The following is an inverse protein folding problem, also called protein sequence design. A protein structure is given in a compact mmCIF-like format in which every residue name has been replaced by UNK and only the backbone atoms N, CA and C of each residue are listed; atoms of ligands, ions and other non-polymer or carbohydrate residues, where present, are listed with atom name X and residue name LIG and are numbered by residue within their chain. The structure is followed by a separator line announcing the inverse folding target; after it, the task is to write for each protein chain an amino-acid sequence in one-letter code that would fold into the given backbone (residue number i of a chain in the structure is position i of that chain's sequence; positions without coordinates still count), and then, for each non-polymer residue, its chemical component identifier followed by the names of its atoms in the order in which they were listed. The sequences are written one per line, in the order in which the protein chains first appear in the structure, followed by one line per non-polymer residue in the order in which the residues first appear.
data_IF_614062212750
#
_entry.id   IF_614062212750
#
_cell.length_a   1.000
_cell.length_b   1.000
_cell.length_c   1.000
_cell.angle_alpha   90.00
_cell.angle_beta   90.00
_cell.angle_gamma   90.00
#
_symmetry.space_group_name_H-M   'P 1'
#
loop_
_entity.id
_entity.type
_entity.pdbx_description
1 polymer ?
#
# COMPACT_ATOMS: atom_id res chain seq x y z
N UNK A 1 4.98 15.12 0.70
CA UNK A 1 5.45 14.50 -0.73
C UNK A 1 4.54 15.23 -1.96
N UNK A 2 5.38 15.91 -2.66
CA UNK A 2 4.74 16.43 -4.30
C UNK A 2 4.97 14.93 -5.39
N UNK A 3 4.23 14.51 -5.58
CA UNK A 3 4.32 13.35 -6.84
C UNK A 3 3.55 13.38 -7.82
N UNK A 4 4.30 13.14 -9.32
CA UNK A 4 3.58 12.48 -9.96
C UNK A 4 2.97 11.15 -10.46
N UNK A 5 1.68 11.84 -11.00
CA UNK A 5 0.67 10.11 -11.15
C UNK A 5 0.55 10.16 -12.57
N UNK A 6 1.18 8.63 -12.61
CA UNK A 6 1.05 7.85 -14.32
C UNK A 6 0.24 6.66 -14.13
N UNK A 7 -1.11 6.67 -14.62
CA UNK A 7 -1.85 5.58 -14.54
C UNK A 7 -1.28 4.36 -15.45
N UNK A 8 -1.41 2.72 -15.03
CA UNK A 8 -0.52 1.89 -15.17
C UNK A 8 1.26 1.26 -14.92
N UNK A 9 1.57 2.93 -14.18
CA UNK A 9 2.95 2.78 -14.45
C UNK A 9 3.96 3.31 -13.03
N UNK A 10 3.24 4.18 -12.25
CA UNK A 10 3.67 5.09 -10.98
C UNK A 10 3.25 6.05 -10.76
N UNK A 11 3.67 6.44 -9.13
CA UNK A 11 3.15 7.32 -8.25
C UNK A 11 4.48 7.85 -7.71
N UNK A 12 5.00 9.21 -7.95
CA UNK A 12 6.03 9.24 -7.88
C UNK A 12 7.19 8.73 -7.53
N UNK A 13 8.29 8.30 -6.44
CA UNK A 13 9.07 7.67 -6.97
C UNK A 13 8.76 5.68 -6.87
N UNK A 14 7.42 5.63 -6.55
CA UNK A 14 6.97 4.30 -6.55
C UNK A 14 6.42 3.64 -8.02
N UNK A 15 7.19 2.62 -8.14
CA UNK A 15 6.86 2.30 -10.20
C UNK A 15 6.82 0.71 -10.33
N UNK A 16 5.48 0.24 -10.53
CA UNK A 16 5.00 -1.16 -10.71
C UNK A 16 6.09 -1.88 -11.56
N UNK A 17 6.25 -3.55 -11.22
CA UNK A 17 6.76 -4.11 -11.26
C UNK A 17 8.33 -4.10 -10.65
N UNK A 18 8.92 -2.72 -9.46
CA UNK A 18 10.14 -2.77 -9.52
C UNK A 18 9.70 -3.18 -7.68
N UNK A 19 11.09 -3.90 -7.70
CA UNK A 19 11.73 -5.18 -6.53
C UNK A 19 11.01 -4.82 -5.61
N UNK A 20 10.82 -5.40 -4.18
CA UNK A 20 10.32 -5.00 -2.75
C UNK A 20 11.44 -4.06 -2.19
N UNK A 21 12.97 -4.47 -2.66
CA UNK A 21 14.04 -3.67 -1.98
C UNK A 21 14.06 -2.26 -2.70
N UNK A 22 13.32 -2.07 -3.95
CA UNK A 22 13.66 -0.65 -4.82
C UNK A 22 12.35 0.08 -3.85
N UNK A 23 11.27 -0.48 -3.88
CA UNK A 23 10.57 -0.07 -3.42
C UNK A 23 10.30 0.77 -1.47
N UNK A 24 11.15 -0.14 -0.57
CA UNK A 24 11.83 -0.11 0.38
C UNK A 24 12.75 1.07 0.57
N UNK A 25 13.50 0.79 -0.74
CA UNK A 25 14.57 1.90 -0.70
C UNK A 25 14.12 3.79 -0.91
N UNK A 26 13.12 3.90 -1.81
CA UNK A 26 12.27 4.80 -2.05
C UNK A 26 11.21 5.29 -1.11
N UNK A 27 11.09 4.72 0.08
CA UNK A 27 10.24 4.90 1.25
C UNK A 27 11.31 5.35 2.41
N UNK A 28 12.52 5.01 2.10
CA UNK A 28 13.33 5.21 3.16
C UNK A 28 13.74 6.70 2.79
N UNK A 29 14.38 6.72 1.45
CA UNK A 29 14.62 8.29 1.03
C UNK A 29 14.08 9.21 0.89
N UNK A 30 12.69 9.15 0.83
CA UNK A 30 11.44 10.31 1.18
C UNK A 30 11.46 9.99 2.90
N UNK A 31 11.84 9.57 3.41
CA UNK A 31 11.98 9.75 4.91
C UNK A 31 13.49 10.09 5.73
N UNK A 32 14.34 10.44 4.63
CA UNK A 32 15.89 11.10 4.93
C UNK A 32 15.20 12.32 5.72
N UNK A 33 15.73 12.26 6.87
CA UNK A 33 15.22 14.03 7.59
C UNK A 33 14.78 13.85 8.94
N UNK A 34 13.58 13.12 8.78
CA UNK A 34 12.44 13.20 9.93
C UNK A 34 12.74 11.65 10.91
N UNK A 35 12.71 11.91 11.91
CA UNK A 35 13.10 11.07 13.52
C UNK A 35 10.89 10.27 13.43
N UNK A 36 10.79 10.20 12.37
CA UNK A 36 9.76 9.08 12.17
C UNK A 36 9.58 7.78 11.48
N UNK A 37 9.45 6.78 11.94
CA UNK A 37 9.46 5.42 10.92
C UNK A 37 8.80 5.79 9.29
N UNK A 38 9.60 5.30 8.65
CA UNK A 38 9.36 5.46 7.28
C UNK A 38 8.10 4.69 6.27
N UNK A 39 8.48 3.75 7.35
CA UNK A 39 7.59 2.72 6.47
C UNK A 39 7.01 1.53 7.67
N UNK A 40 5.98 0.89 7.63
CA UNK A 40 5.46 -0.61 8.62
C UNK A 40 5.51 -1.55 7.01
N UNK A 41 6.34 -2.62 7.25
CA UNK A 41 6.27 -3.84 6.87
C UNK A 41 5.28 -4.60 7.26
N UNK A 42 4.11 -5.51 6.24
CA UNK A 42 2.87 -6.52 7.07
C UNK A 42 2.75 -7.64 6.21
N UNK A 43 3.43 -8.47 6.43
CA UNK A 43 3.25 -9.70 6.15
C UNK A 43 2.09 -10.55 6.48
N UNK A 44 0.47 -10.92 5.72
CA UNK A 44 -0.34 -10.70 6.61
C UNK A 44 -1.18 -12.50 6.79
N UNK A 45 -0.64 -13.48 6.21
CA UNK A 45 -0.99 -14.86 6.39
C UNK A 45 -0.24 -15.41 6.37
N UNK A 46 -0.09 -16.26 7.90
CA UNK A 46 0.86 -17.14 8.14
C UNK A 46 0.60 -18.76 7.91
N UNK A 47 -0.75 -18.78 7.24
CA UNK A 47 -0.95 -20.05 6.85
C UNK A 47 -0.54 -20.25 5.36
N UNK A 48 -0.62 -18.73 4.61
CA UNK A 48 -0.29 -18.97 3.11
C UNK A 48 0.33 -18.00 2.85
N UNK A 49 1.74 -17.63 3.50
CA UNK A 49 2.53 -16.45 3.08
C UNK A 49 2.94 -15.63 1.59
N UNK A 50 2.92 -16.81 0.79
CA UNK A 50 3.03 -16.67 -0.65
C UNK A 50 2.04 -16.44 -1.46
N UNK A 51 0.20 -16.65 -0.81
CA UNK A 51 -0.64 -16.44 -1.05
C UNK A 51 -1.41 -14.96 -1.00
N UNK A 52 -0.90 -14.27 -0.30
CA UNK A 52 -1.20 -12.84 -0.19
C UNK A 52 0.17 -11.98 -0.45
N UNK A 53 -0.19 -10.69 -0.84
CA UNK A 53 0.75 -9.58 -0.98
C UNK A 53 1.30 -9.00 0.44
N UNK A 54 3.07 -8.68 0.17
CA UNK A 54 3.26 -7.93 1.26
C UNK A 54 3.06 -6.70 0.91
N UNK A 55 2.72 -6.13 2.48
CA UNK A 55 2.06 -4.35 2.20
C UNK A 55 3.48 -4.22 3.18
N UNK A 56 3.47 -2.81 2.54
CA UNK A 56 4.71 -1.56 2.68
C UNK A 56 3.66 -0.17 3.08
N UNK A 57 3.71 0.28 3.74
CA UNK A 57 2.34 1.14 4.92
C UNK A 57 3.07 2.13 5.39
N UNK A 58 3.06 3.46 4.60
CA UNK A 58 3.65 4.39 5.19
C UNK A 58 1.82 5.51 5.29
N UNK A 59 1.56 6.13 6.74
CA UNK A 59 1.17 7.16 7.04
C UNK A 59 1.51 8.32 7.03
N UNK A 60 2.77 8.37 6.96
CA UNK A 60 3.34 9.81 7.28
C UNK A 60 3.27 10.09 5.89
N UNK A 61 3.63 9.12 4.80
CA UNK A 61 3.62 9.39 3.38
C UNK A 61 2.14 9.39 1.99
N UNK A 62 1.11 8.52 2.93
CA UNK A 62 -0.04 8.48 2.91
C UNK A 62 -0.51 7.74 1.61
N UNK A 63 0.10 6.38 1.67
CA UNK A 63 0.73 5.57 0.58
C UNK A 63 0.78 4.00 1.07
N UNK A 64 0.06 2.79 0.28
CA UNK A 64 0.37 1.56 0.75
C UNK A 64 0.78 0.89 -0.36
N UNK A 65 1.81 0.00 -0.33
CA UNK A 65 2.53 -0.70 -1.19
C UNK A 65 2.21 -2.39 -1.55
N UNK A 66 1.50 -2.99 -2.34
CA UNK A 66 1.40 -4.07 -2.85
C UNK A 66 2.44 -4.75 -3.01
N UNK A 67 3.17 -5.56 -2.79
CA UNK A 67 4.55 -6.61 -3.27
C UNK A 67 4.34 -7.89 -3.24
N UNK A 68 4.13 -8.41 -4.55
CA UNK A 68 3.84 -9.59 -4.55
C UNK A 68 4.64 -11.02 -4.42
N UNK A 69 4.25 -11.58 -3.32
CA UNK A 69 5.40 -12.42 -2.43
C UNK A 69 6.40 -13.57 -2.79
N UNK A 70 5.76 -13.65 -3.97
CA UNK A 70 6.65 -14.51 -4.23
C UNK A 70 7.36 -13.74 -5.75
N UNK A 71 7.37 -13.17 -6.57
CA UNK A 71 7.96 -12.37 -7.82
C UNK A 71 8.53 -11.20 -6.54
N UNK A 72 8.48 -10.48 -5.79
CA UNK A 72 8.74 -9.14 -4.67
C UNK A 72 8.82 -7.98 -5.27
N UNK A 73 7.93 -7.84 -6.39
CA UNK A 73 7.80 -6.95 -7.12
C UNK A 73 6.54 -6.05 -6.68
N UNK A 74 6.48 -4.83 -7.14
CA UNK A 74 5.20 -3.71 -6.44
C UNK A 74 4.04 -4.56 -7.58
N UNK A 75 2.99 -4.27 -7.50
CA UNK A 75 1.80 -5.20 -8.31
C UNK A 75 0.59 -3.89 -8.55
N UNK A 76 0.52 -3.30 -6.57
CA UNK A 76 -0.47 -2.27 -6.49
C UNK A 76 0.13 -1.05 -5.49
N UNK A 77 -0.38 0.17 -6.13
CA UNK A 77 0.43 1.53 -5.63
C UNK A 77 -1.11 1.89 -4.97
N UNK A 78 -1.59 2.09 -3.31
CA UNK A 78 -2.49 2.85 -2.98
C UNK A 78 -2.36 4.00 -2.20
N UNK A 79 -3.01 5.45 -2.70
CA UNK A 79 -2.74 6.15 -2.03
C UNK A 79 -3.84 6.93 -1.73
N UNK A 80 -4.14 7.17 -0.20
CA UNK A 80 -5.01 7.57 0.73
C UNK A 80 -4.72 9.21 1.71
N UNK A 81 -3.95 9.46 1.33
CA UNK A 81 -4.07 11.18 1.95
C UNK A 81 -3.56 11.83 0.83
N UNK A 82 -4.83 12.59 0.28
CA UNK A 82 -5.22 13.19 -0.83
C UNK A 82 -4.96 14.39 -0.57
N UNK A 83 -5.11 14.86 0.84
CA UNK A 83 -5.80 15.92 1.15
C UNK A 83 -4.89 16.59 2.66
N UNK A 84 -3.90 15.90 2.56
CA UNK A 84 -2.30 16.06 3.70
C UNK A 84 -1.65 17.86 3.21
N UNK A 85 -1.10 18.48 4.41
CA UNK A 85 -0.82 19.82 3.58
C UNK A 85 0.34 19.53 3.22
N UNK A 86 1.14 18.54 3.43
CA UNK A 86 2.58 18.23 2.22
C UNK A 86 2.08 17.61 1.03
N UNK A 87 0.73 16.99 0.81
CA UNK A 87 0.30 16.40 -0.36
C UNK A 87 0.25 17.27 -1.46
N UNK A 88 1.16 17.17 -2.65
CA UNK A 88 0.21 17.86 -3.75
C UNK A 88 0.51 16.38 -4.92
N UNK A 89 -0.55 15.85 -5.90
CA UNK A 89 -0.20 15.33 -6.68
C UNK A 89 -0.69 16.09 -8.31
N UNK A 90 -0.31 15.28 -8.81
CA UNK A 90 -0.34 15.75 -10.61
C UNK A 90 -0.51 15.28 -11.56
N UNK A 91 -1.00 14.87 -12.42
CA UNK A 91 -1.19 14.18 -13.52
C UNK A 91 -0.95 14.96 -14.86
N UNK A 92 -0.13 14.51 -15.34
CA UNK A 92 0.06 15.04 -16.98
C UNK A 92 0.40 16.61 -16.50
N UNK A 93 1.02 16.72 -15.26
CA UNK A 93 2.03 18.28 -14.95
C UNK A 93 0.75 19.23 -14.22
N UNK A 94 -0.51 18.58 -14.08
CA UNK A 94 -1.88 19.23 -13.99
C UNK A 94 -2.32 18.55 -12.37
N UNK A 95 -2.23 19.82 -11.33
CA UNK A 95 -2.66 19.35 -9.74
C UNK A 95 -4.08 18.57 -10.29
N UNK A 96 -4.08 17.61 -9.27
CA UNK A 96 -5.52 16.63 -9.23
C UNK A 96 -5.94 16.99 -7.51
N UNK A 97 -5.13 16.73 -6.88
CA UNK A 97 -5.10 16.59 -5.20
C UNK A 97 -3.88 17.35 -4.52
N UNK A 98 -4.47 18.47 -3.97
CA UNK A 98 -3.67 19.29 -2.87
C UNK A 98 -4.78 19.83 -1.58
N UNK A 99 -4.34 20.16 -0.60
CA UNK A 99 -4.91 20.93 0.34
C UNK A 99 -5.60 21.97 -0.16
N UNK A 100 -5.41 22.54 -1.36
CA UNK A 100 -5.97 24.06 -2.25
C UNK A 100 -7.24 23.15 -3.23
N UNK A 101 -6.71 21.91 -3.97
CA UNK A 101 -7.36 21.78 -4.77
C UNK A 101 -7.61 19.95 -4.46
N UNK A 102 -9.13 20.02 -3.80
CA UNK A 102 -9.71 18.44 -3.41
C UNK A 102 -9.92 18.15 -4.79
N UNK A 103 -9.56 16.60 -5.00
CA UNK A 103 -10.03 15.86 -6.04
C UNK A 103 -11.43 15.18 -6.22
N UNK A 104 -12.12 15.97 -6.10
CA UNK A 104 -13.15 16.30 -6.78
C UNK A 104 -13.78 15.33 -7.87
N UNK A 105 -14.72 14.36 -7.61
CA UNK A 105 -15.07 14.03 -8.81
C UNK A 105 -15.44 14.47 -10.67
N UNK A 106 -15.67 15.87 -10.17
CA UNK A 106 -15.72 16.69 -11.66
C UNK A 106 -14.54 17.03 -11.98
N UNK A 107 -13.48 17.28 -11.14
CA UNK A 107 -12.18 17.70 -11.04
C UNK A 107 -11.57 16.50 -11.93
N UNK A 108 -11.72 15.51 -11.39
CA UNK A 108 -11.39 13.99 -11.97
C UNK A 108 -11.90 13.67 -13.96
N UNK A 109 -12.97 13.86 -13.63
CA UNK A 109 -13.39 14.25 -15.29
C UNK A 109 -12.96 15.29 -16.07
N UNK A 110 -12.90 16.04 -15.95
CA UNK A 110 -12.19 17.23 -16.40
C UNK A 110 -10.69 16.86 -16.67
N UNK A 111 -10.23 16.29 -15.97
CA UNK A 111 -8.70 15.98 -16.17
C UNK A 111 -8.20 14.63 -16.98
N UNK A 112 -9.38 13.49 -16.49
CA UNK A 112 -9.10 12.36 -17.42
C UNK A 112 -10.15 11.96 -18.49
N UNK A 113 -11.32 12.97 -18.56
CA UNK A 113 -12.37 12.74 -19.47
C UNK A 113 -13.72 11.93 -18.98
N UNK A 114 -14.74 12.02 -19.28
CA UNK A 114 -15.26 11.24 -19.10
C UNK A 114 -16.63 10.15 -19.62
N UNK A 115 -14.83 9.51 -20.50
CA UNK A 115 -15.20 8.61 -20.82
C UNK A 115 -15.54 6.92 -20.11
N UNK A 116 -15.48 7.18 -18.65
CA UNK A 116 -15.58 6.10 -18.42
C UNK A 116 -16.36 5.56 -17.75
N UNK A 117 -17.34 4.64 -17.23
CA UNK A 117 -18.50 4.50 -16.58
C UNK A 117 -18.52 4.20 -14.97
N UNK A 118 -18.72 4.72 -13.84
CA UNK A 118 -18.02 4.24 -12.58
C UNK A 118 -19.26 3.35 -12.02
N UNK A 119 -18.52 2.87 -11.27
CA UNK A 119 -19.68 1.73 -10.38
C UNK A 119 -19.72 2.31 -8.58
N UNK A 120 -20.91 1.88 -8.22
CA UNK A 120 -21.35 1.67 -6.97
C UNK A 120 -20.97 0.17 -6.16
N UNK A 121 -20.04 0.52 -5.04
CA UNK A 121 -19.60 -0.87 -4.04
C UNK A 121 -20.68 -0.80 -2.78
N UNK A 122 -20.86 -1.90 -2.12
CA UNK A 122 -21.61 -2.49 -1.59
C UNK A 122 -21.50 -1.48 0.11
N UNK A 123 -20.50 -0.73 0.04
CA UNK A 123 -19.87 0.08 1.03
C UNK A 123 -20.70 1.86 1.26
N UNK A 124 -21.55 1.88 0.02
CA UNK A 124 -21.25 3.09 -0.80
C UNK A 124 -20.36 3.87 -1.10
N UNK A 125 -19.18 3.48 -1.89
CA UNK A 125 -17.89 4.48 -2.51
C UNK A 125 -18.21 4.13 -4.07
N UNK A 126 -18.25 5.22 -4.57
CA UNK A 126 -18.34 4.91 -6.23
C UNK A 126 -16.98 5.10 -7.04
N UNK A 127 -17.04 4.00 -7.49
CA UNK A 127 -15.23 3.98 -7.92
C UNK A 127 -15.49 4.29 -9.60
N UNK A 128 -14.49 5.00 -9.85
CA UNK A 128 -14.49 5.53 -11.44
C UNK A 128 -12.66 5.32 -11.72
N UNK A 129 -13.16 4.07 -13.04
CA UNK A 129 -11.61 3.63 -12.54
C UNK A 129 -11.46 3.33 -14.57
N UNK A 130 -10.06 4.07 -14.64
CA UNK A 130 -9.59 4.18 -16.15
C UNK A 130 -8.60 2.94 -16.33
N UNK A 131 -8.03 2.59 -17.54
CA UNK A 131 -6.72 1.62 -17.75
C UNK A 131 -5.69 1.97 -17.17
N UNK A 132 -5.47 1.33 -15.89
CA UNK A 132 -4.17 1.17 -15.08
C UNK A 132 -4.18 2.38 -13.75
N UNK A 133 -5.48 3.04 -13.76
CA UNK A 133 -5.82 3.59 -12.31
C UNK A 133 -7.47 3.42 -11.66
N UNK A 134 -7.55 3.93 -10.61
CA UNK A 134 -8.62 4.21 -9.87
C UNK A 134 -8.97 4.86 -9.04
N UNK A 135 -10.41 5.53 -9.01
CA UNK A 135 -10.56 6.57 -7.89
C UNK A 135 -12.02 6.10 -7.12
N UNK A 136 -11.46 6.47 -5.70
CA UNK A 136 -12.81 6.26 -5.17
C UNK A 136 -13.19 7.10 -4.13
N UNK A 137 -14.61 7.62 -4.21
CA UNK A 137 -15.65 8.71 -3.39
C UNK A 137 -16.48 8.31 -2.68
N UNK A 138 -16.52 8.56 -1.39
CA UNK A 138 -17.17 7.76 -0.25
C UNK A 138 -18.53 8.80 -0.90
N UNK A 139 -19.65 8.13 -0.97
CA UNK A 139 -20.82 8.50 -1.23
C UNK A 139 -21.76 8.60 0.73
N UNK A 140 -21.77 9.93 0.81
CA UNK A 140 -22.69 9.51 2.34
C UNK A 140 -24.30 9.32 2.03
N UNK A 141 -24.81 8.34 2.97
CA UNK A 141 -25.96 8.81 3.21
C UNK A 141 -27.27 9.96 2.97
N UNK A 142 -28.42 9.81 1.88
CA UNK A 142 -28.95 10.80 1.62
C UNK A 142 -28.41 12.11 0.26
N UNK A 143 -26.97 11.99 0.45
CA UNK A 143 -26.11 12.42 -0.94
C UNK A 143 -26.94 12.25 -2.42
N UNK A 144 -27.54 10.77 -2.08
CA UNK A 144 -28.24 10.31 -3.70
C UNK A 144 -29.72 10.12 -3.55
N UNK A 145 -30.47 10.58 -4.19
CA UNK A 145 -31.92 10.13 -3.86
C UNK A 145 -31.76 8.95 -4.61
N UNK A 146 -31.93 7.65 -3.64
CA UNK A 146 -32.01 6.31 -4.60
C UNK A 146 -33.64 6.47 -4.77
N UNK A 147 -33.80 6.55 -6.32
CA UNK A 147 -34.68 6.33 -6.94
C UNK A 147 -35.23 4.70 -6.96
N UNK A 148 -36.05 4.33 -6.10
CA UNK A 148 -36.77 2.74 -5.77
C UNK A 148 -36.81 1.40 -7.19
N UNK A 149 -36.29 2.15 -8.49
CA UNK A 149 -36.55 1.26 -9.25
C UNK A 149 -35.30 1.03 -10.34
N UNK A 150 -34.43 1.36 -9.95
CA UNK A 150 -32.73 1.12 -10.30
C UNK A 150 -31.66 0.98 -8.99
N UNK A 151 -31.19 -0.06 -8.93
CA UNK A 151 -29.75 -0.15 -8.14
C UNK A 151 -28.85 0.28 -8.68
N UNK A 152 -28.44 0.75 -9.81
CA UNK A 152 -27.18 1.37 -10.05
C UNK A 152 -27.57 2.93 -10.11
N UNK A 153 -26.53 3.67 -9.15
CA UNK A 153 -26.68 5.05 -9.25
C UNK A 153 -26.03 5.66 -10.62
N UNK A 154 -26.85 6.56 -11.14
CA UNK A 154 -26.93 7.33 -12.37
C UNK A 154 -25.58 8.41 -12.59
N UNK A 155 -24.30 8.03 -12.99
CA UNK A 155 -22.82 8.95 -13.16
C UNK A 155 -23.91 10.65 -13.07
N UNK A 156 -24.78 10.77 -14.18
CA UNK A 156 -25.44 11.96 -13.89
C UNK A 156 -25.81 12.46 -12.23
N UNK A 157 -26.33 11.88 -12.07
CA UNK A 157 -27.09 12.12 -10.50
C UNK A 157 -25.71 12.77 -9.59
N UNK A 158 -24.26 11.88 -9.33
CA UNK A 158 -23.20 12.54 -8.86
C UNK A 158 -22.91 13.98 -9.30
N UNK A 159 -22.78 13.75 -10.88
CA UNK A 159 -22.52 15.44 -11.45
C UNK A 159 -23.60 16.17 -11.07
N UNK A 160 -24.93 16.20 -10.96
CA UNK A 160 -25.90 17.05 -10.48
C UNK A 160 -25.25 17.52 -9.15
N UNK A 161 -24.55 16.91 -8.40
CA UNK A 161 -24.30 17.18 -7.03
C UNK A 161 -23.82 18.97 -6.98
N UNK A 162 -24.31 19.95 -6.37
CA UNK A 162 -23.90 21.09 -6.44
C UNK A 162 -22.42 20.55 -5.88
N UNK A 163 -21.94 21.32 -6.30
CA UNK A 163 -19.98 21.93 -6.26
C UNK A 163 -19.47 21.56 -5.12
N UNK A 164 -20.35 22.49 -3.87
CA UNK A 164 -20.24 22.19 -2.30
C UNK A 164 -20.45 21.24 -1.96
N UNK A 165 -21.28 20.18 -2.82
CA UNK A 165 -21.20 18.64 -1.69
C UNK A 165 -21.11 17.72 -2.92
N UNK A 166 -19.89 17.98 -3.61
CA UNK A 166 -19.27 16.91 -5.12
C UNK A 166 -18.74 16.08 -3.97
N UNK A 167 -18.65 14.91 -4.17
CA UNK A 167 -17.64 13.89 -3.66
C UNK A 167 -16.11 13.91 -3.83
N UNK A 168 -15.23 13.93 -2.91
CA UNK A 168 -13.58 14.00 -3.22
C UNK A 168 -13.45 12.68 -3.13
N UNK A 169 -12.25 12.13 -3.71
CA UNK A 169 -12.21 11.15 -3.71
C UNK A 169 -10.88 11.01 -2.58
N UNK A 170 -11.58 9.55 -1.93
CA UNK A 170 -10.53 9.36 -0.28
C UNK A 170 -9.49 8.44 -0.85
N UNK A 171 -9.36 7.57 -1.77
CA UNK A 171 -8.18 7.07 -2.04
C UNK A 171 -8.14 6.96 -3.53
N UNK A 172 -6.64 6.64 -4.09
CA UNK A 172 -6.36 6.11 -5.81
C UNK A 172 -5.42 5.18 -5.59
N UNK A 173 -5.67 4.20 -6.58
CA UNK A 173 -5.24 3.12 -7.24
C UNK A 173 -4.57 2.96 -8.53
N UNK A 174 -3.17 2.72 -8.29
CA UNK A 174 -2.03 2.46 -9.46
C UNK A 174 -1.85 1.19 -9.73
N UNK A 175 -2.62 0.47 -10.59
CA UNK A 175 -2.10 -0.65 -11.21
C UNK A 175 -1.82 -1.06 -12.46
N UNK A 176 -1.11 -2.00 -12.80
CA UNK A 176 -1.20 -2.54 -14.42
C UNK A 176 -2.20 -3.24 -15.06
N UNK A 177 -2.90 -2.94 -15.99
CA UNK A 177 -3.94 -2.57 -17.30
C UNK A 177 -3.96 -3.98 -17.19
N UNK A 178 -2.70 -4.19 -18.04
CA UNK A 178 -2.22 -5.49 -18.68
C UNK A 178 -2.55 -7.34 -17.99
N UNK A 179 -1.86 -7.33 -16.61
CA UNK A 179 -2.55 -8.27 -15.68
C UNK A 179 -3.79 -8.32 -15.50
N UNK A 180 -4.89 -7.52 -16.09
CA UNK A 180 -6.19 -6.90 -15.78
C UNK A 180 -7.09 -7.26 -16.52
N UNK A 181 -6.67 -7.55 -17.83
CA UNK A 181 -7.42 -7.51 -18.98
C UNK A 181 -8.48 -8.68 -18.51
N UNK A 182 -9.72 -8.97 -18.88
CA UNK A 182 -10.61 -8.37 -19.63
C UNK A 182 -11.44 -7.59 -19.42
N UNK A 183 -11.96 -6.94 -18.00
CA UNK A 183 -12.79 -6.48 -17.94
C UNK A 183 -12.70 -5.47 -16.58
N UNK A 184 -12.22 -4.19 -16.59
CA UNK A 184 -12.59 -3.52 -14.62
C UNK A 184 -14.03 -3.73 -14.60
N UNK A 185 -14.51 -4.86 -14.27
CA UNK A 185 -15.73 -5.18 -13.59
C UNK A 185 -15.41 -4.25 -12.02
N UNK A 186 -16.94 -4.41 -11.26
CA UNK A 186 -16.82 -4.32 -9.97
C UNK A 186 -15.88 -4.83 -9.22
N UNK A 187 -16.07 -6.30 -9.52
CA UNK A 187 -15.28 -7.23 -9.03
C UNK A 187 -13.53 -7.30 -9.27
N UNK A 188 -13.70 -6.76 -10.05
CA UNK A 188 -11.90 -6.40 -10.39
C UNK A 188 -11.06 -5.48 -9.14
N UNK A 189 -12.07 -4.56 -8.90
CA UNK A 189 -11.91 -3.58 -8.06
C UNK A 189 -12.19 -4.03 -6.50
N UNK A 190 -13.16 -5.15 -6.85
CA UNK A 190 -13.28 -6.32 -5.26
C UNK A 190 -12.65 -7.40 -5.01
N UNK A 191 -11.63 -7.20 -6.03
CA UNK A 191 -10.42 -8.71 -5.96
C UNK A 191 -8.99 -7.90 -5.72
N UNK A 192 -8.78 -6.45 -6.61
CA UNK A 192 -8.09 -5.67 -5.95
C UNK A 192 -8.67 -4.65 -4.63
N UNK A 193 -9.51 -5.36 -4.26
CA UNK A 193 -10.06 -4.66 -2.69
C UNK A 193 -8.46 -4.78 -1.88
N UNK A 194 -8.32 -3.69 -1.19
CA UNK A 194 -7.44 -3.56 -0.56
C UNK A 194 -7.84 -4.98 1.00
N UNK A 195 -7.11 -5.84 1.39
CA UNK A 195 -7.51 -6.03 2.78
C UNK A 195 -6.71 -4.74 3.35
N UNK A 196 -7.79 -4.30 3.62
CA UNK A 196 -7.86 -3.18 4.97
C UNK A 196 -7.52 -4.03 5.94
N UNK A 197 -6.23 -3.72 6.09
CA UNK A 197 -6.00 -4.00 7.83
C UNK A 197 -6.52 -3.48 8.38
N UNK A 198 -7.81 -3.08 8.82
CA UNK A 198 -8.13 -2.92 9.79
C UNK A 198 -7.82 -2.74 11.41
N UNK A 199 -7.00 -3.86 11.28
CA UNK A 199 -6.37 -4.25 12.34
C UNK A 199 -5.25 -4.88 11.53
N UNK A 200 -3.40 -4.67 12.36
CA UNK A 200 -2.48 -5.49 12.79
C UNK A 200 -2.81 -6.59 13.19
N UNK A 201 -3.76 -7.02 14.02
CA UNK A 201 -4.12 -8.11 14.49
C UNK A 201 -4.47 -9.35 13.43
N UNK A 202 -4.63 -9.14 12.45
CA UNK A 202 -3.54 -10.00 11.76
C UNK A 202 -3.04 -10.80 10.85
N UNK A 203 -1.95 -10.05 11.04
CA UNK A 203 -0.93 -9.84 10.18
C UNK A 203 -0.12 -10.99 10.99
N UNK A 204 1.03 -11.71 10.10
CA UNK A 204 1.70 -12.72 10.69
C UNK A 204 3.37 -12.07 11.14
N UNK A 205 3.32 -10.75 10.57
CA UNK A 205 4.58 -10.25 11.06
C UNK A 205 4.57 -8.38 10.33
N UNK A 206 4.75 -7.41 11.73
CA UNK A 206 4.46 -6.55 11.55
C UNK A 206 6.13 -5.73 11.67
N UNK A 207 7.22 -5.69 10.73
CA UNK A 207 8.41 -5.00 10.63
C UNK A 207 8.06 -3.35 10.76
N UNK A 208 9.35 -2.85 11.57
CA UNK A 208 9.50 -1.43 11.69
C UNK A 208 11.22 -1.49 11.15
N UNK A 209 11.10 -0.89 10.05
CA UNK A 209 12.40 -0.88 9.80
C UNK A 209 13.46 0.29 10.81
N UNK A 210 14.50 -0.55 11.42
CA UNK A 210 15.35 0.27 12.30
C UNK A 210 15.42 -0.02 13.67
N UNK A 211 13.74 -0.38 14.31
CA UNK A 211 13.46 -0.97 15.44
C UNK A 211 13.17 -2.53 15.75
N UNK A 212 12.54 -2.98 14.74
CA UNK A 212 12.44 -4.38 14.65
C UNK A 212 11.17 -5.10 14.08
N UNK A 213 10.86 -6.37 14.82
CA UNK A 213 9.74 -6.94 14.27
C UNK A 213 8.85 -7.14 15.70
N UNK A 214 7.57 -6.93 15.24
CA UNK A 214 6.33 -7.34 16.08
C UNK A 214 5.63 -8.32 15.69
N UNK A 215 5.29 -9.46 15.90
CA UNK A 215 4.11 -10.77 15.87
C UNK A 215 2.58 -10.49 16.55
N UNK A 216 1.89 -9.68 16.07
CA UNK A 216 0.29 -9.35 16.34
C UNK A 216 0.22 -10.36 16.88
N UNK A 217 -0.03 -11.59 16.53
CA UNK A 217 -1.05 -13.06 17.06
C UNK A 217 -0.41 -13.49 18.35
N UNK A 218 0.73 -13.67 18.08
CA UNK A 218 1.23 -13.84 19.60
C UNK A 218 1.51 -12.70 20.81
N UNK A 219 1.79 -11.22 20.24
CA UNK A 219 1.83 -10.34 21.14
C UNK A 219 3.22 -10.12 20.93
N UNK A 220 4.02 -10.87 20.40
CA UNK A 220 5.53 -11.34 20.85
C UNK A 220 6.36 -9.94 20.10
N UNK A 221 7.54 -9.25 20.58
CA UNK A 221 8.26 -8.41 19.85
C UNK A 221 9.57 -8.66 19.72
N UNK A 222 10.18 -8.43 19.23
CA UNK A 222 11.58 -8.70 18.49
C UNK A 222 12.38 -7.30 18.03
N UNK A 223 13.40 -6.45 19.08
CA UNK A 223 13.74 -5.34 18.77
C UNK A 223 15.37 -5.39 18.04
N UNK A 224 15.91 -5.25 18.00
CA UNK A 224 16.93 -4.79 16.60
C UNK A 224 17.90 -4.82 18.15
N UNK A 225 19.28 -5.47 17.67
CA UNK A 225 19.96 -5.46 19.46
C UNK A 225 19.60 -6.56 20.49
N UNK A 226 18.28 -7.30 19.95
CA UNK A 226 17.60 -8.12 21.25
C UNK A 226 19.08 -9.72 21.27
N UNK A 227 19.46 -9.92 22.10
CA UNK A 227 19.87 -11.32 22.18
C UNK A 227 19.50 -12.49 21.99
N UNK A 228 20.65 -13.52 21.28
CA UNK A 228 19.96 -14.56 20.54
C UNK A 228 18.89 -16.01 21.28
N UNK A 229 19.32 -15.42 22.58
CA UNK A 229 18.01 -16.54 23.78
C UNK A 229 16.71 -15.80 23.85
N UNK A 230 16.79 -14.64 23.60
CA UNK A 230 14.94 -14.20 23.71
C UNK A 230 14.30 -14.61 22.41
N UNK A 231 15.36 -14.09 21.50
CA UNK A 231 14.87 -14.59 20.21
C UNK A 231 14.37 -16.81 19.88
N UNK A 232 15.07 -17.14 20.56
CA UNK A 232 14.87 -18.57 20.66
C UNK A 232 13.53 -18.74 21.89
N UNK A 233 13.51 -18.15 22.74
CA UNK A 233 12.68 -17.73 23.52
C UNK A 233 11.06 -17.51 23.17
N UNK A 234 11.41 -16.83 22.11
CA UNK A 234 10.18 -15.98 20.89
C UNK A 234 9.51 -16.69 19.85
N UNK A 235 10.68 -16.94 19.48
CA UNK A 235 10.78 -18.18 17.44
C UNK A 235 10.99 -19.57 18.17
N UNK A 236 11.15 -19.58 18.81
CA UNK A 236 11.68 -21.63 19.13
C UNK A 236 12.79 -21.56 18.49
N UNK A 237 13.30 -23.10 18.16
CA UNK A 237 14.96 -22.98 17.12
C UNK A 237 14.63 -22.52 15.99
N UNK A 238 15.64 -21.73 15.34
CA UNK A 238 15.66 -21.90 13.71
C UNK A 238 15.61 -22.88 13.18
N UNK A 239 15.00 -23.12 11.69
CA UNK A 239 15.04 -24.22 10.48
C UNK A 239 16.51 -24.83 10.38
N UNK A 240 17.55 -23.90 10.04
CA UNK A 240 18.53 -23.50 9.48
C UNK A 240 19.47 -22.28 10.18
N UNK A 241 20.50 -22.63 10.68
CA UNK A 241 21.63 -21.86 10.62
C UNK A 241 22.92 -21.93 9.71
N UNK A 242 23.53 -20.39 9.04
CA UNK A 242 24.40 -20.03 8.81
C UNK A 242 25.60 -19.24 9.04
N UNK A 243 26.51 -19.66 8.76
CA UNK A 243 28.02 -18.59 9.68
C UNK A 243 28.47 -17.69 8.64
N UNK A 244 28.31 -16.47 7.90
CA UNK A 244 29.06 -15.81 6.67
C UNK A 244 30.44 -15.29 7.01
N UNK A 245 31.02 -14.80 6.15
CA UNK A 245 32.11 -13.97 6.50
C UNK A 245 31.84 -12.76 5.68
N UNK A 246 31.64 -11.61 6.57
CA UNK A 246 31.48 -10.47 6.27
C UNK A 246 32.65 -9.83 5.08
N UNK A 247 32.41 -8.90 3.88
CA UNK A 247 32.53 -8.25 2.69
C UNK A 247 34.49 -7.95 3.41
N UNK A 248 35.61 -8.39 2.95
CA UNK A 248 36.69 -8.08 2.83
C UNK A 248 37.38 -6.81 3.19
N UNK A 249 36.26 -5.71 2.87
CA UNK A 249 36.33 -4.56 3.04
C UNK A 249 36.46 -4.07 4.54
N UNK A 250 36.17 -4.36 5.93
CA UNK A 250 35.45 -3.35 7.01
C UNK A 250 36.00 -4.51 7.98
N UNK A 251 35.84 -5.88 7.80
CA UNK A 251 36.68 -6.47 8.52
C UNK A 251 36.34 -8.07 8.17
N UNK A 252 37.23 -9.20 8.56
CA UNK A 252 37.09 -10.87 8.17
C UNK A 252 35.94 -11.34 9.48
N UNK A 253 34.92 -10.19 9.77
CA UNK A 253 34.12 -10.48 10.39
C UNK A 253 32.82 -11.89 10.29
N UNK A 254 32.81 -13.19 10.80
CA UNK A 254 31.90 -13.90 11.03
C UNK A 254 30.62 -14.03 11.64
N UNK A 255 29.59 -13.44 11.13
CA UNK A 255 28.21 -13.33 11.46
C UNK A 255 27.25 -14.59 11.37
N UNK A 256 26.18 -14.50 12.23
CA UNK A 256 25.33 -15.75 11.91
C UNK A 256 24.22 -15.58 11.48
N UNK A 257 24.10 -16.10 10.80
CA UNK A 257 22.23 -16.26 10.46
C UNK A 257 21.44 -17.18 10.41
N UNK A 258 20.39 -16.73 11.48
CA UNK A 258 19.15 -17.92 11.65
C UNK A 258 18.02 -18.10 11.00
N UNK A 259 17.65 -18.96 9.79
CA UNK A 259 16.97 -19.13 9.01
C UNK A 259 15.64 -19.66 9.71
N UNK A 260 14.57 -18.80 9.74
CA UNK A 260 12.77 -19.56 9.79
C UNK A 260 11.77 -19.23 8.77
N UNK A 261 12.19 -20.27 7.73
CA UNK A 261 11.47 -20.35 6.50
C UNK A 261 9.97 -20.39 6.81
N UNK A 262 9.51 -20.93 7.40
CA UNK A 262 7.95 -21.36 7.85
C UNK A 262 7.50 -19.88 8.02
N UNK A 263 8.09 -19.00 8.87
CA UNK A 263 7.67 -17.47 9.01
C UNK A 263 8.50 -16.61 7.62
N UNK A 264 9.42 -17.24 6.63
CA UNK A 264 9.19 -16.11 5.62
C UNK A 264 10.74 -15.09 5.88
N UNK A 265 11.50 -15.45 7.26
CA UNK A 265 12.70 -14.54 8.08
C UNK A 265 14.05 -15.23 8.47
N UNK A 266 14.78 -14.00 7.95
CA UNK A 266 16.40 -14.13 8.38
C UNK A 266 16.27 -13.58 9.71
N UNK A 267 17.66 -13.84 10.33
CA UNK A 267 17.79 -12.88 11.71
C UNK A 267 18.85 -12.95 11.79
N UNK A 268 19.53 -11.83 11.28
CA UNK A 268 21.58 -11.38 11.39
C UNK A 268 21.70 -11.16 12.39
N UNK A 269 22.74 -12.05 13.16
CA UNK A 269 23.34 -11.71 14.32
C UNK A 269 25.15 -10.67 14.16
N UNK A 270 25.00 -9.57 14.57
CA UNK A 270 26.32 -9.27 14.49
C UNK A 270 27.22 -9.88 15.31
N UNK A 271 28.66 -9.82 14.94
CA UNK A 271 29.68 -10.49 15.74
C UNK A 271 29.78 -9.79 16.70
N UNK A 272 29.70 -10.74 18.25
CA UNK A 272 29.74 -10.03 19.62
C UNK A 272 31.78 -9.66 19.32
#
# INVERSE_FOLDING_TARGET
MEAALLPGVSFGPFVLGASLNTAMANMRSLGLGTSTNPADLIVPDKTRPFSTDIVLSSLVFGVCLRVDSKLQTLRLIEVHSLQSPSSSVTYQGLEIASTRTPPTLRLIFKRMGPTYPGCMNERNEFILAYPGIAFVFPIAEGMLKKDSKSSSVSMDLLLAIPSEKTPIASRIYIFNSLTSLDHISPDFIQSARPVLLKSTACALIHAIPGKGLTFPESGVSISLGTHAQHILACLGNPADVFNKTGPAATSSEEYQIWNYFSLGLDIVFDTL
#
